data_IF_562162452743
#
_entry.id   IF_562162452743
#
_cell.length_a   1.000
_cell.length_b   1.000
_cell.length_c   1.000
_cell.angle_alpha   90.00
_cell.angle_beta   90.00
_cell.angle_gamma   90.00
#
_symmetry.space_group_name_H-M   'P 1'
#
loop_
_entity.id
_entity.type
_entity.pdbx_description
1 polymer ?
#
# COMPACT_ATOMS: atom_id res chain seq x y z
N UNK A 1 47.42 -38.84 17.45
CA UNK A 1 47.36 -38.04 16.55
C UNK A 1 46.50 -36.65 16.47
N UNK A 2 46.80 -35.49 17.62
CA UNK A 2 46.99 -34.21 16.96
C UNK A 2 45.91 -33.52 16.24
N UNK A 3 45.04 -32.46 16.96
CA UNK A 3 45.27 -31.49 17.37
C UNK A 3 44.54 -30.32 17.93
N UNK A 4 44.31 -29.57 19.14
CA UNK A 4 43.40 -29.26 19.95
C UNK A 4 44.01 -27.66 19.87
N UNK A 5 43.40 -26.75 19.09
CA UNK A 5 43.60 -25.60 18.83
C UNK A 5 42.94 -24.74 20.17
N UNK A 6 43.94 -24.28 21.31
CA UNK A 6 43.73 -23.21 22.03
C UNK A 6 44.12 -21.60 21.67
N UNK A 7 42.85 -20.75 22.00
CA UNK A 7 43.01 -19.58 21.69
C UNK A 7 43.13 -18.59 22.91
N UNK A 8 43.98 -17.65 22.94
CA UNK A 8 44.16 -16.88 24.24
C UNK A 8 43.52 -15.57 24.46
N UNK A 9 43.11 -15.42 25.82
CA UNK A 9 42.66 -13.94 25.89
C UNK A 9 43.68 -12.68 25.78
N UNK A 10 42.97 -12.05 25.56
CA UNK A 10 43.29 -10.16 25.30
C UNK A 10 43.03 -9.29 25.99
N UNK A 11 43.58 -9.37 27.25
CA UNK A 11 43.76 -7.91 28.61
C UNK A 11 43.41 -6.91 27.94
N UNK A 12 43.11 -5.98 28.50
CA UNK A 12 41.99 -4.96 28.61
C UNK A 12 42.82 -3.57 29.04
N UNK A 13 42.96 -2.31 28.80
CA UNK A 13 43.82 -1.13 28.76
C UNK A 13 42.08 0.21 29.84
N UNK A 14 42.67 0.21 30.55
CA UNK A 14 41.96 1.18 31.60
C UNK A 14 42.90 2.95 30.93
N UNK A 15 41.89 3.89 31.18
CA UNK A 15 41.83 5.33 31.90
C UNK A 15 43.32 5.99 31.35
N UNK A 16 43.21 7.25 31.52
CA UNK A 16 43.18 8.05 32.21
C UNK A 16 42.40 9.65 31.99
N UNK A 17 41.90 9.89 33.28
CA UNK A 17 41.18 11.51 33.21
C UNK A 17 42.20 12.42 33.17
N UNK A 18 41.67 14.09 32.25
CA UNK A 18 42.77 14.81 32.86
C UNK A 18 41.19 15.80 32.94
N UNK A 19 40.89 16.51 33.35
CA UNK A 19 40.36 17.37 33.81
C UNK A 19 41.00 18.66 33.68
N UNK A 20 40.10 19.39 32.83
CA UNK A 20 40.25 21.33 32.88
C UNK A 20 38.95 22.22 32.89
N UNK A 21 38.54 22.93 33.97
CA UNK A 21 37.65 23.78 34.52
C UNK A 21 38.63 25.13 33.68
N UNK A 22 37.96 25.98 32.98
CA UNK A 22 37.95 27.08 32.65
C UNK A 22 36.60 28.15 32.54
N UNK A 23 36.48 29.09 34.05
CA UNK A 23 35.24 30.17 33.76
C UNK A 23 35.60 30.73 32.72
N UNK A 24 34.35 32.05 32.20
CA UNK A 24 34.11 33.23 32.43
C UNK A 24 33.75 34.12 31.11
N UNK A 25 32.88 34.76 30.94
CA UNK A 25 32.27 35.85 30.28
C UNK A 25 31.88 35.94 28.91
N UNK A 26 30.18 36.10 29.32
CA UNK A 26 29.50 36.85 28.32
C UNK A 26 29.70 37.60 27.76
N UNK A 27 29.11 38.13 26.49
CA UNK A 27 28.24 39.06 26.39
C UNK A 27 27.03 39.03 25.80
N UNK A 28 26.28 39.65 26.27
CA UNK A 28 24.87 40.31 25.48
C UNK A 28 25.28 40.31 24.01
N UNK A 29 24.28 39.79 23.24
CA UNK A 29 23.73 40.33 21.93
C UNK A 29 22.23 39.77 22.08
N UNK A 30 21.79 41.32 21.94
CA UNK A 30 19.95 41.13 21.30
C UNK A 30 20.01 40.71 19.90
N UNK A 31 19.54 39.95 19.80
CA UNK A 31 19.03 39.53 18.32
C UNK A 31 17.37 39.41 18.54
N UNK A 32 17.06 41.05 17.79
CA UNK A 32 15.45 40.65 17.63
C UNK A 32 15.25 39.63 16.80
N UNK A 33 14.09 38.72 17.51
CA UNK A 33 13.84 37.83 16.35
C UNK A 33 12.36 38.31 15.46
N UNK A 34 12.47 38.77 14.68
CA UNK A 34 11.35 39.45 13.66
C UNK A 34 10.58 37.80 13.49
N UNK A 35 9.65 37.28 14.21
CA UNK A 35 8.50 36.10 14.18
C UNK A 35 8.25 36.16 12.94
N UNK A 36 8.77 35.60 11.89
CA UNK A 36 8.65 34.87 10.59
C UNK A 36 7.35 33.99 10.74
N UNK A 37 6.28 34.17 10.92
CA UNK A 37 4.66 33.32 11.10
C UNK A 37 5.83 32.46 9.71
N UNK A 38 5.99 30.73 9.77
CA UNK A 38 5.38 29.91 9.24
C UNK A 38 4.21 29.73 7.63
N UNK A 39 4.54 29.81 6.73
CA UNK A 39 4.22 30.10 5.63
C UNK A 39 2.65 29.28 5.55
N UNK A 40 1.56 29.55 5.92
CA UNK A 40 0.07 28.31 5.83
C UNK A 40 0.64 28.28 4.53
N UNK A 41 0.72 26.61 4.52
CA UNK A 41 0.45 25.69 2.96
C UNK A 41 -0.96 25.81 2.98
N UNK A 42 -0.89 26.71 2.07
CA UNK A 42 -2.24 26.71 0.85
C UNK A 42 -2.04 25.89 -0.14
N UNK A 43 -2.69 24.35 0.67
CA UNK A 43 -2.81 23.35 -0.31
C UNK A 43 -3.93 23.45 -1.19
N UNK A 44 -4.09 22.94 -2.17
CA UNK A 44 -5.35 23.01 -3.27
C UNK A 44 -6.47 22.88 -2.67
N UNK A 45 -7.50 23.26 -2.98
CA UNK A 45 -9.15 23.24 -2.15
C UNK A 45 -8.87 21.96 -2.03
N UNK A 46 -9.41 20.99 -1.47
CA UNK A 46 -10.38 19.68 -1.42
C UNK A 46 -11.06 19.48 -2.56
N UNK A 47 -11.06 18.57 -3.32
CA UNK A 47 -11.86 18.29 -4.26
C UNK A 47 -13.29 18.00 -3.69
N UNK A 48 -15.02 18.31 -4.23
CA UNK A 48 -15.84 17.98 -3.06
C UNK A 48 -15.70 16.25 -3.20
N UNK A 49 -15.80 15.65 -1.66
CA UNK A 49 -15.72 14.62 -1.49
C UNK A 49 -16.66 13.43 -2.57
N UNK A 50 -16.99 12.79 -3.61
CA UNK A 50 -18.29 12.60 -4.13
C UNK A 50 -18.98 11.80 -3.37
N UNK A 51 -20.52 11.53 -3.45
CA UNK A 51 -21.19 10.84 -2.75
C UNK A 51 -21.43 9.68 -3.15
N UNK A 52 -21.47 9.02 -1.80
CA UNK A 52 -21.77 7.09 -2.37
C UNK A 52 -22.73 7.02 -3.23
N UNK A 53 -22.91 5.89 -4.32
CA UNK A 53 -23.46 5.65 -4.84
C UNK A 53 -24.20 4.39 -3.98
N UNK A 54 -23.71 3.64 -3.16
CA UNK A 54 -23.55 2.73 -2.28
C UNK A 54 -23.08 2.41 -1.22
N UNK A 55 -23.36 2.02 -0.32
CA UNK A 55 -23.02 1.62 1.35
C UNK A 55 -22.92 -0.16 1.80
N UNK A 56 -20.80 -0.37 2.15
CA UNK A 56 -21.48 -1.60 2.45
C UNK A 56 -21.18 -1.63 4.34
N UNK A 57 -22.04 -2.74 5.12
CA UNK A 57 -21.20 -2.96 6.08
C UNK A 57 -20.48 -4.09 6.46
N UNK A 58 -19.78 -3.99 7.59
CA UNK A 58 -18.85 -5.72 7.74
C UNK A 58 -20.32 -6.47 8.03
N UNK A 59 -19.91 -8.22 7.79
CA UNK A 59 -21.22 -8.84 7.47
C UNK A 59 -21.56 -8.85 6.20
N UNK A 60 -21.65 -7.68 5.36
CA UNK A 60 -22.14 -7.76 4.14
C UNK A 60 -21.21 -8.37 3.05
N UNK A 61 -21.62 -9.29 2.04
CA UNK A 61 -20.74 -9.67 1.22
C UNK A 61 -20.28 -8.49 0.15
N UNK A 62 -19.17 -8.31 -0.13
CA UNK A 62 -18.52 -7.06 -0.51
C UNK A 62 -18.29 -7.47 -2.27
N UNK A 63 -18.62 -8.81 -2.60
CA UNK A 63 -18.63 -8.76 -4.13
C UNK A 63 -19.94 -8.57 -4.81
N UNK A 64 -20.93 -9.26 -4.10
CA UNK A 64 -21.85 -8.89 -4.51
C UNK A 64 -22.46 -7.44 -4.66
N UNK A 65 -21.85 -6.58 -3.42
CA UNK A 65 -22.54 -5.04 -3.49
C UNK A 65 -21.83 -4.66 -4.19
N UNK A 66 -20.36 -4.66 -5.03
CA UNK A 66 -19.77 -4.42 -6.00
C UNK A 66 -20.89 -4.56 -7.23
N UNK A 67 -21.36 -6.15 -7.42
CA UNK A 67 -22.10 -6.57 -8.70
C UNK A 67 -23.24 -5.66 -8.99
N UNK A 68 -23.74 -5.17 -7.71
CA UNK A 68 -25.53 -4.63 -7.87
C UNK A 68 -24.94 -3.35 -8.06
N UNK A 69 -23.84 -2.65 -8.51
CA UNK A 69 -23.56 -1.29 -8.39
C UNK A 69 -24.12 -1.31 -10.19
N UNK A 70 -24.52 0.33 -10.19
CA UNK A 70 -25.49 0.33 -11.52
C UNK A 70 -24.05 0.28 -12.69
N UNK A 71 -24.84 -0.40 -13.77
CA UNK A 71 -23.56 -0.92 -14.52
C UNK A 71 -23.60 -0.39 -16.35
N UNK A 72 -22.40 -0.69 -16.74
CA UNK A 72 -22.13 0.48 -17.35
C UNK A 72 -21.12 1.38 -17.13
N UNK A 73 -21.10 2.09 -18.32
CA UNK A 73 -19.93 4.04 -17.83
C UNK A 73 -20.12 4.42 -16.89
N UNK A 74 -21.58 4.62 -16.14
CA UNK A 74 -21.69 5.27 -14.75
C UNK A 74 -20.93 5.40 -13.62
N UNK A 75 -20.31 6.45 -13.67
CA UNK A 75 -19.55 6.66 -12.29
C UNK A 75 -20.37 6.18 -10.98
N UNK A 76 -19.82 5.02 -10.31
CA UNK A 76 -20.32 4.89 -9.31
C UNK A 76 -19.07 5.06 -8.03
N UNK A 77 -19.39 5.31 -6.64
CA UNK A 77 -19.04 5.12 -5.57
C UNK A 77 -19.79 3.95 -4.51
N UNK A 78 -18.45 3.11 -4.02
CA UNK A 78 -18.88 2.23 -3.07
C UNK A 78 -18.20 2.45 -1.91
N UNK A 79 -19.38 3.16 -0.49
CA UNK A 79 -18.08 3.54 0.18
C UNK A 79 -18.74 2.06 1.59
N UNK A 80 -17.51 1.83 2.00
CA UNK A 80 -17.53 0.97 2.90
C UNK A 80 -17.12 1.56 4.39
N UNK A 81 -18.32 1.24 4.88
CA UNK A 81 -18.96 1.57 6.97
C UNK A 81 -17.27 1.32 7.30
N UNK A 82 -17.18 1.59 8.71
CA UNK A 82 -15.81 1.35 9.63
C UNK A 82 -16.07 -0.22 10.00
N UNK A 83 -15.19 -1.06 10.19
CA UNK A 83 -14.91 -2.49 10.44
C UNK A 83 -14.71 -3.18 9.71
N UNK A 84 -14.48 -4.49 10.22
CA UNK A 84 -13.59 -5.76 9.40
C UNK A 84 -14.46 -6.25 8.66
N UNK A 85 -14.43 -6.49 7.11
CA UNK A 85 -15.04 -6.90 6.27
C UNK A 85 -13.99 -8.70 5.68
N UNK A 86 -14.43 -10.08 6.61
CA UNK A 86 -13.90 -10.99 6.20
C UNK A 86 -13.95 -10.96 4.57
N UNK A 87 -12.57 -11.29 3.89
CA UNK A 87 -12.94 -11.96 2.69
C UNK A 87 -12.51 -13.71 2.34
N UNK A 88 -13.48 -14.27 2.14
CA UNK A 88 -12.89 -15.67 2.09
C UNK A 88 -12.59 -16.04 0.35
N UNK A 89 -12.05 -15.23 0.13
CA UNK A 89 -11.86 -15.53 -1.43
C UNK A 89 -11.52 -14.12 -1.82
N UNK A 90 -10.95 -13.88 -3.38
CA UNK A 90 -10.47 -12.64 -3.79
C UNK A 90 -11.72 -11.64 -3.91
N UNK A 91 -11.67 -10.18 -4.30
CA UNK A 91 -13.20 -9.26 -4.28
C UNK A 91 -12.13 -8.85 -5.57
N UNK A 92 -13.08 -9.27 -7.28
CA UNK A 92 -13.07 -8.77 -8.12
C UNK A 92 -13.18 -7.32 -8.81
N UNK A 93 -12.90 -6.32 -9.19
CA UNK A 93 -13.48 -5.14 -9.67
C UNK A 93 -13.10 -5.25 -10.99
N UNK A 94 -14.42 -6.08 -11.83
CA UNK A 94 -14.42 -5.73 -13.29
C UNK A 94 -15.38 -4.99 -14.04
N UNK A 95 -15.26 -3.89 -13.43
CA UNK A 95 -15.82 -2.29 -13.98
C UNK A 95 -14.76 -0.88 -13.99
N UNK A 96 -15.05 -0.27 -15.04
CA UNK A 96 -14.19 0.81 -14.91
C UNK A 96 -15.06 2.02 -13.76
N UNK A 97 -14.76 3.19 -13.91
CA UNK A 97 -15.15 4.10 -13.68
C UNK A 97 -15.72 4.00 -11.84
N UNK A 98 -15.12 3.25 -11.35
CA UNK A 98 -15.44 2.62 -9.77
C UNK A 98 -14.47 3.21 -8.48
N UNK A 99 -14.93 4.27 -7.93
CA UNK A 99 -14.22 4.49 -6.72
C UNK A 99 -14.55 3.47 -5.25
N UNK A 100 -13.66 2.53 -4.99
CA UNK A 100 -13.68 1.88 -3.31
C UNK A 100 -13.28 2.63 -2.65
N UNK A 101 -14.40 3.30 -1.47
CA UNK A 101 -13.69 4.01 -0.67
C UNK A 101 -14.35 3.45 0.72
N UNK A 102 -13.02 3.22 1.83
CA UNK A 102 -13.51 3.04 3.29
C UNK A 102 -13.42 4.62 3.99
N UNK A 103 -13.29 4.18 5.48
CA UNK A 103 -13.01 5.35 6.66
C UNK A 103 -11.84 5.58 7.33
N UNK A 104 -10.89 5.86 6.28
CA UNK A 104 -9.65 4.92 6.76
C UNK A 104 -9.60 3.46 7.44
N UNK A 105 -8.36 3.84 8.12
CA UNK A 105 -7.92 2.41 8.70
C UNK A 105 -8.75 1.81 9.91
N UNK A 106 -9.91 2.84 10.27
CA UNK A 106 -10.88 1.37 10.68
C UNK A 106 -11.62 0.81 9.61
N UNK A 107 -11.68 1.06 8.35
CA UNK A 107 -11.76 -0.11 7.53
C UNK A 107 -11.01 -1.06 7.24
N UNK A 108 -11.39 -2.50 7.33
CA UNK A 108 -10.42 -3.23 7.35
C UNK A 108 -11.10 -4.64 6.51
N UNK A 109 -10.42 -4.20 5.32
CA UNK A 109 -10.39 -6.05 4.54
C UNK A 109 -9.71 -6.82 4.85
N UNK A 110 -9.53 -7.78 5.43
CA UNK A 110 -9.05 -9.38 5.92
C UNK A 110 -9.36 -10.22 5.14
N UNK A 111 -8.13 -10.91 4.68
CA UNK A 111 -8.00 -12.50 3.56
C UNK A 111 -8.36 -13.03 4.76
N UNK A 112 -9.12 -13.94 5.26
CA UNK A 112 -9.29 -15.12 5.86
C UNK A 112 -8.10 -16.13 6.22
N UNK A 113 -8.02 -16.97 7.63
CA UNK A 113 -7.05 -17.90 7.52
C UNK A 113 -7.18 -18.89 6.57
N UNK A 114 -6.40 -19.22 5.65
CA UNK A 114 -6.03 -20.04 4.79
C UNK A 114 -6.18 -20.15 3.44
N UNK A 115 -6.59 -18.91 2.99
CA UNK A 115 -7.27 -17.72 1.73
C UNK A 115 -5.64 -17.55 1.06
N UNK A 116 -5.85 -18.81 -0.21
CA UNK A 116 -4.26 -18.47 -0.67
C UNK A 116 -5.41 -17.40 -2.10
N UNK A 117 -5.21 -16.50 -1.92
CA UNK A 117 -5.95 -15.64 -3.40
C UNK A 117 -5.43 -14.12 -3.04
N UNK A 118 -5.11 -13.07 -4.26
CA UNK A 118 -4.90 -12.08 -4.01
C UNK A 118 -6.49 -11.44 -3.44
N UNK A 119 -6.59 -10.16 -2.22
CA UNK A 119 -7.67 -9.53 -1.65
C UNK A 119 -8.25 -9.03 -2.94
N UNK A 120 -7.59 -8.06 -3.48
CA UNK A 120 -8.28 -7.72 -4.36
C UNK A 120 -7.72 -7.55 -5.53
N UNK A 121 -8.34 -7.59 -7.21
CA UNK A 121 -8.20 -7.62 -8.23
C UNK A 121 -8.84 -6.48 -9.20
N UNK A 122 -8.05 -5.81 -9.24
CA UNK A 122 -8.41 -4.86 -10.75
C UNK A 122 -8.16 -5.30 -11.89
N UNK A 123 -9.53 -5.41 -13.27
CA UNK A 123 -8.79 -6.44 -14.54
C UNK A 123 -10.13 -7.52 -14.28
N UNK A 124 -9.20 -8.33 -15.47
CA UNK A 124 -9.69 -9.24 -15.93
C UNK A 124 -8.75 -10.49 -14.75
N UNK A 125 -9.83 -11.42 -13.58
CA UNK A 125 -8.78 -12.22 -13.31
C UNK A 125 -9.34 -13.84 -13.62
N UNK A 126 -10.03 -14.13 -14.98
CA UNK A 126 -10.34 -14.68 -15.33
C UNK A 126 -9.57 -16.00 -16.02
N UNK A 127 -8.73 -15.09 -17.22
CA UNK A 127 -7.97 -15.38 -18.04
C UNK A 127 -6.71 -14.92 -17.81
N UNK A 128 -5.96 -15.82 -18.03
CA UNK A 128 -4.31 -15.56 -18.07
C UNK A 128 -4.14 -14.64 -18.76
N UNK A 129 -4.06 -14.20 -19.76
CA UNK A 129 -4.07 -12.85 -20.51
C UNK A 129 -5.14 -12.07 -20.40
N UNK A 130 -5.54 -10.62 -19.95
CA UNK A 130 -6.65 -9.60 -19.81
C UNK A 130 -7.38 -9.43 -21.13
N UNK A 131 -8.50 -9.67 -21.31
CA UNK A 131 -9.21 -9.43 -22.57
C UNK A 131 -9.76 -8.40 -22.75
N UNK A 132 -9.44 -7.15 -21.81
CA UNK A 132 -10.27 -6.21 -22.03
C UNK A 132 -9.01 -4.74 -21.02
N UNK A 133 -9.21 -3.80 -21.20
CA UNK A 133 -8.85 -3.06 -20.25
C UNK A 133 -9.85 -2.43 -19.69
N UNK A 134 -9.31 -2.57 -17.99
CA UNK A 134 -9.95 -1.55 -17.08
C UNK A 134 -9.53 0.03 -16.54
N UNK A 135 -10.32 1.02 -16.77
CA UNK A 135 -10.14 2.19 -16.60
C UNK A 135 -10.83 2.74 -15.45
N UNK A 136 -10.16 3.79 -14.61
CA UNK A 136 -10.74 5.18 -14.03
C UNK A 136 -11.36 4.26 -12.39
N UNK A 137 -10.39 3.62 -12.10
CA UNK A 137 -10.33 2.70 -10.62
C UNK A 137 -9.72 3.52 -9.69
N UNK A 138 -10.86 3.94 -8.61
CA UNK A 138 -9.81 4.07 -7.15
C UNK A 138 -10.14 3.10 -6.08
N UNK A 139 -8.86 2.90 -5.44
CA UNK A 139 -9.18 2.05 -4.10
C UNK A 139 -8.34 3.40 -2.78
N UNK A 140 -9.51 3.63 -1.94
CA UNK A 140 -8.89 4.42 -1.38
C UNK A 140 -9.93 4.50 0.18
N UNK A 141 -8.62 5.01 1.46
CA UNK A 141 -8.52 5.39 2.51
C UNK A 141 -9.26 3.75 3.31
N UNK A 142 -8.11 2.77 3.58
CA UNK A 142 -8.48 1.32 3.88
C UNK A 142 -7.46 0.74 4.55
N UNK A 143 -7.32 0.13 5.25
CA UNK A 143 -6.85 -1.40 5.64
C UNK A 143 -6.87 -2.25 4.63
N UNK A 144 -5.77 -3.13 4.06
CA UNK A 144 -5.92 -4.14 3.46
C UNK A 144 -5.15 -5.39 4.10
N UNK A 145 -5.74 -6.51 4.56
CA UNK A 145 -4.81 -7.16 5.79
C UNK A 145 -4.92 -8.76 4.45
N UNK A 146 -3.54 -8.61 4.05
CA UNK A 146 -3.34 -9.95 3.07
C UNK A 146 -3.03 -11.33 3.50
N UNK A 147 -2.96 -11.99 2.83
CA UNK A 147 -2.51 -13.24 3.24
C UNK A 147 -1.31 -13.56 3.00
N UNK A 148 -0.56 -13.87 4.03
CA UNK A 148 1.02 -14.80 4.02
C UNK A 148 1.00 -16.92 4.18
N UNK A 149 0.24 -17.24 3.10
CA UNK A 149 0.25 -18.24 3.08
C UNK A 149 1.25 -18.87 2.04
N UNK A 150 1.17 -20.39 2.20
CA UNK A 150 2.33 -20.60 1.86
C UNK A 150 3.00 -20.61 0.10
N UNK A 151 1.95 -20.65 -0.71
CA UNK A 151 1.96 -20.71 -2.04
C UNK A 151 2.25 -18.96 -2.58
N UNK A 152 2.98 -18.94 -3.39
CA UNK A 152 3.03 -17.58 -4.04
C UNK A 152 1.76 -16.82 -4.92
N UNK A 153 1.46 -17.75 -5.30
CA UNK A 153 0.62 -17.95 -6.46
C UNK A 153 -0.99 -18.59 -6.07
N UNK A 154 -2.39 -17.92 -6.72
CA UNK A 154 -3.18 -18.75 -6.41
C UNK A 154 -3.55 -20.00 -7.22
N UNK A 155 -3.59 -21.12 -5.97
CA UNK A 155 -3.57 -22.48 -6.33
C UNK A 155 -4.56 -22.96 -8.17
N UNK A 156 -5.94 -22.11 -7.76
CA UNK A 156 -6.89 -22.49 -8.64
C UNK A 156 -6.14 -21.67 -10.29
N UNK A 157 -5.61 -20.15 -9.89
CA UNK A 157 -4.88 -19.66 -10.99
C UNK A 157 -3.64 -19.60 -10.96
N UNK A 158 -2.89 -19.62 -11.30
CA UNK A 158 -1.31 -20.02 -10.91
C UNK A 158 -0.78 -19.07 -11.32
N UNK A 159 -1.61 -18.10 -12.31
CA UNK A 159 -1.00 -17.18 -12.75
C UNK A 159 -1.17 -15.76 -12.19
N UNK A 160 -2.03 -15.02 -10.83
CA UNK A 160 -2.29 -14.26 -10.19
C UNK A 160 -1.58 -14.88 -8.86
N UNK A 161 -0.61 -13.65 -8.68
CA UNK A 161 0.12 -13.97 -7.36
C UNK A 161 -1.36 -13.66 -6.37
N UNK A 162 -0.45 -14.21 -4.72
CA UNK A 162 -1.38 -13.84 -3.39
C UNK A 162 -0.76 -12.43 -2.97
N UNK A 163 -1.13 -11.27 -4.22
CA UNK A 163 -0.93 -9.89 -3.75
C UNK A 163 -1.90 -9.51 -2.52
N UNK A 164 -2.06 -8.55 -1.97
CA UNK A 164 -2.79 -7.12 -1.65
C UNK A 164 -4.04 -6.66 -2.40
N UNK A 165 -3.48 -6.41 -3.33
CA UNK A 165 -3.94 -5.45 -4.82
C UNK A 165 -3.03 -5.85 -6.39
N UNK A 166 -3.87 -6.46 -7.30
CA UNK A 166 -3.12 -6.77 -8.41
C UNK A 166 -4.27 -6.12 -9.28
N UNK A 167 -3.67 -5.29 -9.97
CA UNK A 167 -3.78 -4.37 -11.17
C UNK A 167 -3.51 -4.67 -12.34
N UNK A 168 -4.92 -5.17 -13.36
CA UNK A 168 -4.46 -5.87 -14.66
C UNK A 168 -5.04 -5.50 -15.81
N UNK A 169 -3.97 -4.98 -16.66
CA UNK A 169 -4.81 -3.83 -17.69
C UNK A 169 -5.16 -2.86 -17.47
N UNK A 170 -5.14 -2.10 -16.43
CA UNK A 170 -5.31 -0.98 -15.98
C UNK A 170 -4.90 0.51 -16.25
N UNK A 171 -5.95 1.56 -16.65
CA UNK A 171 -5.11 2.66 -16.97
C UNK A 171 -6.20 3.53 -16.34
N UNK A 172 -5.81 4.72 -15.80
CA UNK A 172 -6.17 5.79 -14.91
C UNK A 172 -6.60 5.22 -13.18
N UNK A 173 -5.58 4.32 -12.77
CA UNK A 173 -5.91 3.44 -11.63
C UNK A 173 -5.06 4.08 -10.54
N UNK A 174 -5.94 4.41 -9.21
CA UNK A 174 -5.90 5.11 -8.03
C UNK A 174 -5.65 4.14 -6.65
N UNK A 175 -4.33 4.28 -6.34
CA UNK A 175 -4.40 3.41 -5.29
C UNK A 175 -3.98 4.69 -4.15
N UNK A 176 -4.55 5.07 -3.24
CA UNK A 176 -4.33 6.28 -2.35
C UNK A 176 -4.88 5.45 -0.64
N UNK A 177 -4.44 5.94 0.22
CA UNK A 177 -4.59 6.11 1.83
C UNK A 177 -4.84 4.73 2.34
N UNK A 178 -3.74 4.43 1.68
CA UNK A 178 -4.23 2.32 2.32
C UNK A 178 -3.15 2.20 3.05
N UNK A 179 -3.58 1.47 3.87
CA UNK A 179 -2.73 0.53 4.91
C UNK A 179 -2.30 -0.86 4.53
N UNK A 180 -1.60 -1.14 4.03
CA UNK A 180 -1.54 -3.07 3.38
C UNK A 180 -0.44 -3.63 3.97
N UNK A 181 -0.43 -4.49 4.76
CA UNK A 181 0.11 -5.63 5.32
C UNK A 181 0.05 -7.41 4.96
N UNK A 182 0.63 -8.00 5.55
CA UNK A 182 0.60 -9.49 5.48
C UNK A 182 0.47 -9.94 3.99
N UNK A 183 1.65 -9.63 3.08
CA UNK A 183 1.59 -9.40 1.67
C UNK A 183 2.66 -11.04 1.67
N UNK A 184 1.99 -12.14 0.82
CA UNK A 184 2.51 -13.45 0.41
C UNK A 184 3.62 -12.96 -0.70
N UNK A 185 3.57 -12.23 -1.88
CA UNK A 185 4.08 -11.56 -2.83
C UNK A 185 4.01 -10.65 -3.22
N UNK A 186 3.87 -9.95 -3.72
CA UNK A 186 4.46 -8.28 -3.36
C UNK A 186 2.98 -7.76 -3.14
N UNK A 187 2.81 -6.66 -1.89
CA UNK A 187 1.38 -5.88 -1.76
C UNK A 187 0.81 -4.96 -3.03
N UNK A 188 1.18 -4.38 -3.62
CA UNK A 188 0.57 -3.88 -5.00
C UNK A 188 1.50 -4.00 -6.16
N UNK A 189 0.49 -4.82 -6.75
CA UNK A 189 1.13 -5.29 -8.04
C UNK A 189 0.19 -4.53 -9.79
N UNK A 190 0.99 -4.10 -10.41
CA UNK A 190 0.39 -3.96 -11.23
C UNK A 190 0.97 -4.88 -12.67
N UNK A 191 0.63 -5.53 -13.50
CA UNK A 191 0.54 -6.12 -14.48
C UNK A 191 0.04 -6.14 -16.11
N UNK A 192 0.21 -6.26 -17.03
CA UNK A 192 -0.58 -6.89 -18.26
C UNK A 192 -0.87 -5.68 -19.17
N UNK A 193 0.44 -4.55 -19.52
CA UNK A 193 0.33 -3.43 -19.88
C UNK A 193 -0.67 -2.22 -18.80
N UNK A 194 -0.49 -2.32 -18.10
CA UNK A 194 -1.04 -1.26 -16.56
C UNK A 194 -0.47 0.07 -16.83
N UNK A 195 -1.34 0.73 -17.55
CA UNK A 195 -0.80 2.25 -17.53
C UNK A 195 -1.22 3.80 -16.91
N UNK A 196 -0.79 4.21 -16.31
CA UNK A 196 -1.79 6.05 -15.72
C UNK A 196 -1.90 5.13 -14.28
N UNK A 197 -0.67 4.70 -13.52
CA UNK A 197 -1.36 4.10 -12.15
C UNK A 197 -0.57 5.41 -11.37
N UNK A 198 -1.53 5.65 -10.21
CA UNK A 198 -1.19 6.45 -9.26
C UNK A 198 -0.90 5.89 -7.61
N UNK A 199 -0.18 5.88 -7.21
CA UNK A 199 0.64 5.24 -5.87
C UNK A 199 0.70 6.39 -4.57
N UNK A 200 -0.23 6.98 -4.09
CA UNK A 200 0.16 7.84 -3.01
C UNK A 200 -0.62 7.96 -1.61
N UNK A 201 0.18 8.08 -0.66
CA UNK A 201 -0.32 7.83 0.90
C UNK A 201 -0.64 7.29 1.58
N UNK A 202 0.08 6.41 0.80
CA UNK A 202 0.32 4.70 1.33
C UNK A 202 1.29 4.01 2.09
N UNK A 203 0.52 3.46 3.44
CA UNK A 203 1.88 2.62 4.32
C UNK A 203 1.77 1.15 3.80
N UNK A 204 3.09 0.60 3.53
CA UNK A 204 3.02 -0.72 2.86
C UNK A 204 4.43 -1.52 4.10
N UNK A 205 3.86 -2.15 4.29
CA UNK A 205 4.61 -3.21 5.47
C UNK A 205 4.31 -4.66 5.58
N UNK A 206 5.15 -5.38 5.91
CA UNK A 206 5.27 -7.10 6.18
C UNK A 206 5.41 -7.87 4.75
N UNK A 207 5.59 -6.76 3.43
CA UNK A 207 5.84 -7.85 2.14
C UNK A 207 6.55 -8.84 1.96
N UNK A 208 6.50 -10.22 1.64
CA UNK A 208 7.78 -11.23 1.68
C UNK A 208 8.75 -10.72 0.48
N UNK A 209 8.51 -10.00 -0.36
CA UNK A 209 9.23 -9.85 -1.62
C UNK A 209 8.85 -8.32 -1.89
N UNK A 210 8.16 -8.04 -2.66
CA UNK A 210 8.11 -6.42 -2.75
C UNK A 210 6.95 -5.93 -2.79
N UNK A 211 6.99 -4.12 -1.60
CA UNK A 211 6.28 -3.47 -1.22
C UNK A 211 5.14 -3.18 -2.36
N UNK A 212 6.08 -2.83 -3.96
CA UNK A 212 5.25 -2.09 -5.01
C UNK A 212 5.95 -2.89 -6.24
N UNK A 213 5.50 -3.52 -6.84
CA UNK A 213 6.29 -4.37 -8.36
C UNK A 213 5.21 -3.51 -9.46
N UNK A 214 6.14 -3.15 -10.73
CA UNK A 214 5.21 -3.01 -11.95
C UNK A 214 6.08 -4.18 -13.13
N UNK A 215 5.13 -4.67 -13.58
CA UNK A 215 5.64 -5.27 -14.59
C UNK A 215 5.68 -4.77 -15.86
N UNK A 216 6.15 -3.74 -16.53
CA UNK A 216 6.42 -3.37 -17.56
C UNK A 216 6.39 -4.48 -19.00
N UNK A 217 5.94 -4.47 -20.25
CA UNK A 217 6.12 -5.07 -21.28
C UNK A 217 7.35 -3.61 -22.00
N UNK A 218 8.50 -4.45 -22.83
CA UNK A 218 8.91 -4.20 -23.41
C UNK A 218 8.93 -3.10 -24.43
N UNK A 219 8.73 -1.94 -23.89
CA UNK A 219 8.83 -0.59 -24.93
C UNK A 219 7.46 0.50 -24.79
N UNK A 220 8.17 1.32 -23.28
CA UNK A 220 7.35 2.61 -23.06
C UNK A 220 8.22 3.47 -22.17
N UNK A 221 8.02 4.56 -22.25
CA UNK A 221 9.14 5.66 -21.27
C UNK A 221 8.04 5.91 -20.53
N UNK A 222 8.14 5.68 -19.47
CA UNK A 222 7.60 5.70 -17.87
C UNK A 222 7.84 7.57 -17.26
N UNK A 223 6.78 7.75 -16.82
CA UNK A 223 6.65 9.19 -15.78
C UNK A 223 6.16 8.93 -14.50
N UNK A 224 7.41 8.61 -13.95
CA UNK A 224 6.69 7.72 -12.60
C UNK A 224 6.94 9.17 -11.54
N UNK A 225 5.53 10.07 -11.02
CA UNK A 225 5.60 10.52 -10.08
C UNK A 225 5.83 9.69 -8.64
N UNK A 226 6.67 9.70 -8.45
CA UNK A 226 7.20 9.36 -6.93
C UNK A 226 6.55 9.89 -5.74
N UNK A 227 5.43 9.29 -5.00
CA UNK A 227 4.68 10.22 -4.10
C UNK A 227 5.85 9.37 -2.90
N UNK A 228 6.04 9.97 -2.33
CA UNK A 228 6.53 9.91 -0.50
C UNK A 228 6.40 8.36 0.02
N UNK A 229 6.68 7.34 -0.24
CA UNK A 229 6.53 6.16 0.45
C UNK A 229 7.08 5.91 1.95
N UNK A 230 7.04 6.38 2.86
CA UNK A 230 7.37 6.26 4.30
C UNK A 230 7.93 4.51 4.00
N UNK A 231 9.09 4.11 4.26
CA UNK A 231 9.84 2.60 4.55
C UNK A 231 9.73 2.44 6.02
N UNK A 232 8.52 1.92 6.87
CA UNK A 232 9.09 1.56 8.01
C UNK A 232 9.93 0.31 7.77
N UNK A 233 10.83 -0.11 8.06
CA UNK A 233 12.03 -1.37 7.92
C UNK A 233 12.00 -2.25 9.81
N UNK A 234 11.23 -2.83 9.84
CA UNK A 234 11.35 -3.80 10.68
C UNK A 234 11.81 -4.87 10.60
#
# INVERSE_FOLDING_TARGET
>A
MRMIALLPPLTGIRMPQLARSVSALLPLLVATACSAAPPAKSGPPDAPVAACTAKVRPGQDLQKAIDKLPQGDAPAVLCLEKGEFPLNGLVSIHRGNLVLRGKGPTTVLRMADGVQQPALVVGDYENQQPTGVIRNVSIEDMQIVASTGDKEFMPERPYLSNSAVVVRSGQGIRLAGLQVNKCRSACLLSEYDTREITIENNDVSGAIWDACRSTAPPRSPWSTTTSTTTWLQA
#
